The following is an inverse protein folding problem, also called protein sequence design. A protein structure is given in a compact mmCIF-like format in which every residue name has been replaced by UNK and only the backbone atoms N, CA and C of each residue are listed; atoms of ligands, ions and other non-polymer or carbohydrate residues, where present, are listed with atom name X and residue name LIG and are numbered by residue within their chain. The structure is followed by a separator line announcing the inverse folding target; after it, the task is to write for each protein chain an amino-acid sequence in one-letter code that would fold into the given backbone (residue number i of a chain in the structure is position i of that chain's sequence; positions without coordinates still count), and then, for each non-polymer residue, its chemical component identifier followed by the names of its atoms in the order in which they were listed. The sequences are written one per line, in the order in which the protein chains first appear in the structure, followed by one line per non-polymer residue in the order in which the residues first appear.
data_IF_829528315248
#
_entry.id   IF_829528315248
#
_cell.length_a   1.000
_cell.length_b   1.000
_cell.length_c   1.000
_cell.angle_alpha   90.00
_cell.angle_beta   90.00
_cell.angle_gamma   90.00
#
_symmetry.space_group_name_H-M   'P 1'
#
loop_
_entity.id
_entity.type
_entity.pdbx_description
1 polymer ?
#
# COMPACT_ATOMS: atom_id res chain seq x y z
N UNK A 1 -8.15 55.40 -4.32
CA UNK A 1 -7.06 54.75 -2.96
C UNK A 1 -6.13 53.89 -3.39
N UNK A 2 -4.97 53.90 -2.94
CA UNK A 2 -3.69 53.01 -3.35
C UNK A 2 -3.98 51.93 -2.47
N UNK A 3 -4.06 50.47 -2.83
CA UNK A 3 -3.51 49.13 -2.98
C UNK A 3 -2.68 48.58 -2.47
N UNK A 4 -2.25 48.15 -1.12
CA UNK A 4 -1.21 47.46 -0.85
C UNK A 4 -0.88 46.03 -1.57
N UNK A 5 0.24 45.61 -1.51
CA UNK A 5 0.39 44.47 -2.48
C UNK A 5 0.25 43.05 -1.17
N UNK A 6 -0.55 42.10 -1.57
CA UNK A 6 -0.91 40.73 -1.04
C UNK A 6 0.41 39.89 0.16
N UNK A 7 -0.40 39.74 1.04
CA UNK A 7 0.72 39.32 1.92
C UNK A 7 1.69 37.89 1.45
N UNK A 8 2.80 37.96 1.38
CA UNK A 8 3.45 36.26 1.28
C UNK A 8 3.58 35.48 2.69
N UNK A 9 3.38 34.34 2.60
CA UNK A 9 3.53 33.44 3.71
C UNK A 9 5.02 32.90 4.04
N UNK A 10 5.26 32.68 4.73
CA UNK A 10 6.77 31.79 4.92
C UNK A 10 6.91 31.13 5.95
N UNK A 11 7.50 30.02 5.45
CA UNK A 11 7.38 28.79 6.53
C UNK A 11 8.15 29.08 8.03
N UNK A 12 7.61 28.65 9.18
CA UNK A 12 8.37 28.59 10.44
C UNK A 12 9.32 27.68 10.95
N UNK A 13 9.90 27.65 12.20
CA UNK A 13 10.25 26.37 12.81
C UNK A 13 8.79 25.23 13.64
N UNK A 14 7.91 26.36 13.67
CA UNK A 14 6.65 25.72 14.24
C UNK A 14 6.13 24.84 13.24
N UNK A 15 6.20 25.31 12.30
CA UNK A 15 5.73 24.20 11.17
C UNK A 15 5.82 22.60 11.31
N UNK A 16 7.18 22.63 11.97
CA UNK A 16 7.66 21.62 11.83
C UNK A 16 6.95 20.37 12.70
N UNK A 17 6.73 21.08 14.07
CA UNK A 17 5.94 20.66 15.27
C UNK A 17 4.57 19.85 14.82
N UNK A 18 4.26 20.44 13.83
CA UNK A 18 2.26 20.69 12.99
C UNK A 18 2.71 19.14 12.46
N UNK A 19 4.17 19.20 11.57
CA UNK A 19 4.43 18.27 10.62
C UNK A 19 4.58 16.35 11.88
N UNK A 20 5.63 16.42 12.72
CA UNK A 20 5.87 15.55 13.96
C UNK A 20 4.78 15.10 14.58
N UNK A 21 3.36 15.79 14.45
CA UNK A 21 2.51 15.43 14.78
C UNK A 21 1.36 14.66 14.57
N UNK A 22 1.23 14.47 13.01
CA UNK A 22 0.71 14.07 12.28
C UNK A 22 1.63 12.65 11.64
N UNK A 23 2.60 12.73 11.63
CA UNK A 23 4.26 11.91 10.97
C UNK A 23 3.37 10.69 12.92
N UNK A 24 3.38 11.33 13.85
CA UNK A 24 3.25 10.39 14.95
C UNK A 24 1.77 9.68 15.19
N UNK A 25 0.77 10.10 14.85
CA UNK A 25 -0.65 9.94 14.61
C UNK A 25 -0.44 8.85 13.06
N UNK A 26 0.24 9.10 12.40
CA UNK A 26 0.40 7.91 11.51
C UNK A 26 1.32 6.97 11.76
N UNK A 27 2.21 7.08 12.77
CA UNK A 27 3.23 6.04 13.38
C UNK A 27 2.02 5.36 14.27
N UNK A 28 1.63 5.90 15.52
CA UNK A 28 0.45 5.41 16.16
C UNK A 28 -0.60 4.88 15.71
N UNK A 29 -0.85 4.98 14.43
CA UNK A 29 -2.07 4.30 13.71
C UNK A 29 -1.49 2.85 13.05
N UNK A 30 0.28 3.19 13.34
CA UNK A 30 0.81 2.03 12.55
C UNK A 30 1.01 1.06 13.63
N UNK A 31 1.18 1.43 14.97
CA UNK A 31 1.44 0.57 15.81
C UNK A 31 0.28 -0.05 16.32
N UNK A 32 -0.82 0.80 16.39
CA UNK A 32 -2.00 -0.36 17.21
C UNK A 32 -3.03 -1.08 15.32
N UNK A 33 -1.72 -1.38 14.43
CA UNK A 33 -2.19 -2.08 13.55
C UNK A 33 -4.34 -1.51 12.65
N UNK A 34 -3.46 -0.45 11.81
CA UNK A 34 -4.55 -1.08 10.76
C UNK A 34 -4.43 0.28 9.99
N UNK A 35 -3.39 0.29 8.80
CA UNK A 35 -3.84 0.78 7.22
C UNK A 35 -4.20 -1.03 7.06
N UNK A 36 -5.82 -0.30 7.13
CA UNK A 36 -6.70 -1.69 6.81
C UNK A 36 -6.20 -2.42 5.21
N UNK A 37 -5.32 -3.30 4.95
CA UNK A 37 -6.01 -4.71 4.58
C UNK A 37 -5.68 -5.75 5.36
N UNK A 38 -6.70 -6.36 5.19
CA UNK A 38 -6.14 -7.87 5.86
C UNK A 38 -5.20 -8.54 4.79
N UNK A 39 -4.12 -9.08 6.19
CA UNK A 39 -2.77 -9.28 5.66
C UNK A 39 -2.77 -10.69 5.03
N UNK A 40 -3.88 -10.37 4.00
CA UNK A 40 -3.65 -11.78 2.34
C UNK A 40 -2.43 -11.34 1.45
N UNK A 41 -1.46 -12.50 1.76
CA UNK A 41 -0.61 -12.16 1.27
C UNK A 41 -0.38 -11.80 -0.63
N UNK A 42 0.66 -10.82 -0.85
CA UNK A 42 0.70 -10.51 -1.97
C UNK A 42 0.13 -11.73 -3.09
N UNK A 43 0.36 -12.89 -3.01
CA UNK A 43 -0.68 -13.73 -3.83
C UNK A 43 -1.95 -14.39 -3.35
N UNK A 44 -2.57 -14.55 -1.95
CA UNK A 44 -3.82 -14.44 -1.95
C UNK A 44 -4.76 -13.09 -2.33
N UNK A 45 -4.20 -12.05 -2.48
CA UNK A 45 -5.34 -11.01 -3.31
C UNK A 45 -5.01 -11.18 -4.32
N UNK A 46 -4.10 -11.74 -5.39
CA UNK A 46 -3.96 -11.56 -6.20
C UNK A 46 -5.08 -12.90 -6.97
N UNK A 47 -4.83 -14.14 -5.96
CA UNK A 47 -5.88 -15.14 -6.76
C UNK A 47 -7.35 -14.64 -6.27
N UNK A 48 -7.75 -14.01 -5.56
CA UNK A 48 -9.01 -13.69 -5.29
C UNK A 48 -9.25 -12.38 -6.12
N UNK A 49 -8.47 -11.94 -6.95
CA UNK A 49 -8.69 -10.97 -8.09
C UNK A 49 -9.12 -11.68 -9.17
N UNK A 50 -8.32 -12.83 -9.18
CA UNK A 50 -8.70 -13.24 -10.65
C UNK A 50 -9.24 -14.96 -10.99
N UNK A 51 -10.46 -15.11 -9.55
CA UNK A 51 -10.56 -16.48 -9.29
C UNK A 51 -9.78 -17.87 -9.14
N UNK A 52 -8.65 -17.55 -8.68
CA UNK A 52 -7.91 -18.50 -8.91
C UNK A 52 -7.99 -19.33 -7.42
N UNK A 53 -7.95 -20.44 -7.71
CA UNK A 53 -8.24 -21.30 -6.19
C UNK A 53 -7.10 -22.76 -6.18
N UNK A 54 -6.07 -22.51 -6.04
CA UNK A 54 -4.88 -23.71 -6.10
C UNK A 54 -5.66 -25.08 -5.83
N UNK A 55 -5.88 -26.42 -6.31
CA UNK A 55 -5.98 -27.48 -6.02
C UNK A 55 -4.42 -27.50 -5.04
N UNK A 56 -5.25 -28.32 -3.81
CA UNK A 56 -3.11 -28.76 -3.24
C UNK A 56 -3.26 -30.27 -4.50
N UNK A 57 -2.65 -30.27 -5.17
CA UNK A 57 -2.04 -31.34 -5.79
C UNK A 57 -1.74 -32.74 -5.01
N UNK A 58 -2.85 -33.50 -4.77
CA UNK A 58 -1.97 -35.36 -4.35
C UNK A 58 -1.64 -35.85 -5.17
N UNK A 59 -0.01 -35.74 -5.14
CA UNK A 59 1.00 -36.38 -6.27
C UNK A 59 1.03 -36.17 -7.57
N UNK A 60 3.04 -36.00 -6.89
CA UNK A 60 3.52 -35.31 -8.30
C UNK A 60 3.23 -35.86 -9.50
N UNK A 61 2.90 -35.45 -10.54
CA UNK A 61 2.61 -35.69 -11.99
C UNK A 61 3.54 -34.55 -12.91
N UNK A 62 4.63 -34.82 -13.31
CA UNK A 62 5.37 -34.27 -14.16
C UNK A 62 4.11 -33.38 -14.89
N UNK A 63 4.45 -32.06 -15.00
CA UNK A 63 4.18 -31.08 -15.81
C UNK A 63 4.87 -30.99 -17.01
N UNK A 64 3.86 -31.85 -17.93
CA UNK A 64 3.99 -32.29 -19.39
C UNK A 64 3.58 -30.86 -20.12
N UNK A 65 4.29 -29.58 -19.93
CA UNK A 65 4.92 -28.96 -20.75
C UNK A 65 4.51 -29.39 -22.32
N UNK A 66 3.68 -28.49 -22.97
CA UNK A 66 2.97 -29.16 -24.35
C UNK A 66 4.07 -29.46 -25.49
N UNK A 67 4.14 -30.87 -25.94
CA UNK A 67 5.21 -30.84 -26.89
C UNK A 67 4.60 -29.94 -27.97
N UNK A 68 5.04 -28.60 -28.50
CA UNK A 68 4.84 -28.09 -30.01
C UNK A 68 5.76 -29.15 -31.18
N UNK A 69 4.86 -29.96 -31.94
CA UNK A 69 5.11 -30.26 -33.08
C UNK A 69 5.18 -29.55 -34.55
N UNK A 70 5.74 -28.96 -35.32
CA UNK A 70 6.40 -28.20 -36.43
C UNK A 70 6.23 -28.65 -37.31
#
# INVERSE_FOLDING_TARGET
MLRRKPTRLELKLDDIEEFESVRKELEEAAAIGALGTEHKSREQLINDRIGYKPQPKAGGRTAHFGTFEF
#
